data_IF_179666997246
#
_entry.id   IF_179666997246
#
_cell.length_a   1.000
_cell.length_b   1.000
_cell.length_c   1.000
_cell.angle_alpha   90.00
_cell.angle_beta   90.00
_cell.angle_gamma   90.00
#
_symmetry.space_group_name_H-M   'P 1'
#
loop_
_entity.id
_entity.type
_entity.pdbx_description
1 polymer ?
#
# COMPACT_ATOMS: atom_id res chain seq x y z
N UNK A 1 -20.61 -5.43 -9.30
CA UNK A 1 -20.18 -5.37 -10.79
C UNK A 1 -21.35 -4.40 -11.14
N UNK A 2 -22.07 -4.15 -10.20
CA UNK A 2 -23.22 -2.82 -10.34
C UNK A 2 -22.67 -1.79 -9.97
N UNK A 3 -21.73 -1.45 -8.96
CA UNK A 3 -21.23 0.28 -9.21
C UNK A 3 -20.49 -0.02 -10.63
N UNK A 4 -19.83 -0.91 -11.28
CA UNK A 4 -19.03 -0.68 -12.34
C UNK A 4 -19.98 -0.54 -13.50
N UNK A 5 -20.99 -1.09 -13.97
CA UNK A 5 -21.95 -1.04 -14.78
C UNK A 5 -22.60 0.53 -14.70
N UNK A 6 -23.00 1.07 -13.75
CA UNK A 6 -23.43 2.85 -13.26
C UNK A 6 -22.43 3.39 -13.62
N UNK A 7 -21.34 3.18 -13.71
CA UNK A 7 -20.20 4.36 -14.26
C UNK A 7 -19.84 4.04 -15.30
N UNK A 8 -19.97 2.82 -16.02
CA UNK A 8 -19.30 2.78 -17.48
C UNK A 8 -17.83 2.53 -17.20
N UNK A 9 -17.50 1.88 -16.38
CA UNK A 9 -16.08 1.27 -16.05
C UNK A 9 -16.06 0.06 -15.95
N UNK A 10 -15.17 -0.80 -16.81
CA UNK A 10 -15.03 -2.25 -16.42
C UNK A 10 -14.35 -2.77 -15.25
N UNK A 11 -15.01 -3.65 -14.56
CA UNK A 11 -14.56 -4.40 -13.57
C UNK A 11 -13.38 -5.26 -13.72
N UNK A 12 -12.24 -5.09 -13.41
CA UNK A 12 -10.91 -5.76 -13.53
C UNK A 12 -11.16 -6.81 -12.75
N UNK A 13 -11.74 -8.50 -12.90
CA UNK A 13 -11.40 -9.14 -12.06
C UNK A 13 -9.99 -9.68 -12.17
N UNK A 14 -8.86 -9.98 -11.04
CA UNK A 14 -7.75 -10.03 -11.12
C UNK A 14 -7.08 -10.45 -9.66
N UNK A 15 -6.49 -11.82 -9.32
CA UNK A 15 -5.83 -12.15 -8.49
C UNK A 15 -4.79 -11.48 -8.24
N UNK A 16 -4.60 -10.66 -7.24
CA UNK A 16 -3.01 -9.33 -6.95
C UNK A 16 -1.88 -10.44 -6.15
N UNK A 17 -2.42 -12.01 -5.72
CA UNK A 17 -1.50 -12.44 -4.85
C UNK A 17 -0.89 -13.67 -5.63
N UNK A 18 -1.35 -13.83 -7.04
CA UNK A 18 -0.53 -14.97 -7.99
C UNK A 18 0.30 -14.39 -8.62
N UNK A 19 1.34 -14.99 -9.17
CA UNK A 19 2.38 -14.33 -10.33
C UNK A 19 3.22 -13.28 -9.75
N UNK A 20 3.44 -13.05 -8.46
CA UNK A 20 4.34 -12.18 -7.65
C UNK A 20 3.67 -10.86 -8.25
N UNK A 21 2.40 -10.86 -7.95
CA UNK A 21 1.35 -9.55 -7.99
C UNK A 21 1.74 -8.67 -6.47
N UNK A 22 2.09 -8.99 -5.42
CA UNK A 22 2.42 -8.30 -4.39
C UNK A 22 3.72 -7.81 -4.94
N UNK A 23 5.13 -8.51 -5.01
CA UNK A 23 6.50 -7.64 -5.45
C UNK A 23 6.08 -6.49 -6.93
N UNK A 24 4.83 -6.65 -7.99
CA UNK A 24 4.47 -5.70 -8.79
C UNK A 24 4.18 -4.44 -7.99
N UNK A 25 2.94 -5.02 -7.57
CA UNK A 25 2.10 -3.63 -6.14
C UNK A 25 3.49 -3.07 -5.17
N UNK A 26 4.54 -3.36 -5.21
CA UNK A 26 5.77 -2.79 -4.49
C UNK A 26 6.26 -2.01 -4.93
N UNK A 27 6.65 -2.41 -6.24
CA UNK A 27 7.47 -1.63 -7.61
C UNK A 27 6.55 -0.75 -8.09
N UNK A 28 5.41 -0.47 -8.22
CA UNK A 28 4.55 -0.05 -8.81
C UNK A 28 3.83 1.69 -7.59
N UNK A 29 4.33 1.01 -6.63
CA UNK A 29 3.72 2.08 -5.44
C UNK A 29 5.14 2.97 -5.01
N UNK A 30 6.42 2.45 -5.36
CA UNK A 30 7.54 3.28 -5.63
C UNK A 30 7.31 4.27 -6.48
N UNK A 31 7.22 3.53 -7.69
CA UNK A 31 7.30 4.29 -9.10
C UNK A 31 6.20 5.56 -9.23
N UNK A 32 5.16 5.53 -8.45
CA UNK A 32 3.88 6.45 -8.29
C UNK A 32 3.98 7.22 -6.69
N UNK A 33 5.47 7.03 -6.65
CA UNK A 33 5.09 7.79 -4.63
C UNK A 33 4.09 7.66 -4.31
N UNK A 34 3.09 6.18 -4.39
CA UNK A 34 1.99 6.22 -3.71
C UNK A 34 2.35 5.94 -1.87
N UNK A 35 1.65 6.39 -0.85
CA UNK A 35 2.02 5.54 0.37
C UNK A 35 1.24 4.52 0.62
N UNK A 36 2.55 3.26 1.25
CA UNK A 36 2.58 2.77 1.85
C UNK A 36 2.33 2.54 3.47
N UNK A 37 1.44 2.54 4.00
CA UNK A 37 1.56 1.98 5.98
C UNK A 37 2.60 1.24 6.20
N UNK A 38 3.50 1.32 7.22
CA UNK A 38 4.54 0.32 7.78
C UNK A 38 3.98 0.35 8.83
N UNK A 39 2.48 -0.02 9.38
CA UNK A 39 1.99 0.02 10.84
C UNK A 39 0.74 -0.54 10.42
N UNK A 40 0.10 -1.62 11.42
CA UNK A 40 -1.13 -2.35 10.89
C UNK A 40 -2.38 -1.61 11.47
N UNK A 41 -2.44 0.28 11.56
CA UNK A 41 -3.72 0.30 11.99
C UNK A 41 -3.74 0.25 13.83
N UNK A 42 -3.06 -0.10 14.28
CA UNK A 42 -3.26 -0.16 15.73
C UNK A 42 -2.07 0.90 16.56
N UNK A 43 -2.63 1.66 17.44
CA UNK A 43 -1.71 3.07 18.37
C UNK A 43 -0.56 1.98 18.88
N UNK A 44 -0.24 1.13 18.87
CA UNK A 44 1.10 0.21 19.70
C UNK A 44 1.87 0.33 18.56
N UNK A 45 1.36 -0.21 16.92
CA UNK A 45 2.02 -0.20 15.99
C UNK A 45 2.50 1.33 15.32
N UNK A 46 1.94 2.04 15.17
CA UNK A 46 1.92 3.36 14.79
C UNK A 46 2.72 3.82 15.68
N UNK A 47 2.71 4.01 17.73
CA UNK A 47 3.99 4.56 18.21
C UNK A 47 5.45 4.48 17.77
N UNK A 48 5.62 2.62 17.42
CA UNK A 48 6.83 1.87 16.94
C UNK A 48 7.22 2.63 15.41
N UNK A 49 6.30 2.57 14.61
CA UNK A 49 6.46 3.46 13.02
C UNK A 49 6.91 4.85 13.14
N UNK A 50 6.44 5.07 14.53
CA UNK A 50 6.81 6.90 14.45
C UNK A 50 8.24 6.97 15.08
N UNK A 51 8.06 5.85 16.07
CA UNK A 51 10.12 5.63 16.38
C UNK A 51 11.04 5.09 15.51
N UNK A 52 10.47 4.26 14.78
CA UNK A 52 11.57 3.70 13.27
C UNK A 52 11.52 5.27 12.76
N UNK A 53 10.92 5.86 12.20
CA UNK A 53 11.16 6.85 11.75
C UNK A 53 11.77 8.36 12.17
N UNK A 54 12.09 8.27 13.66
CA UNK A 54 12.75 9.66 14.02
C UNK A 54 14.61 8.83 14.03
N UNK A 55 14.78 7.82 14.41
CA UNK A 55 16.00 7.37 14.38
C UNK A 55 16.63 6.95 12.98
N UNK A 56 15.89 7.31 11.95
CA UNK A 56 16.05 7.39 10.79
C UNK A 56 16.28 9.39 10.66
N UNK A 57 15.58 9.38 11.03
CA UNK A 57 16.18 11.34 10.82
C UNK A 57 17.51 11.85 11.86
N UNK A 58 17.22 11.28 12.67
CA UNK A 58 18.26 11.61 13.24
C UNK A 58 20.16 11.02 12.88
N UNK A 59 20.06 10.13 12.57
CA UNK A 59 21.14 9.44 11.74
C UNK A 59 21.71 9.40 10.97
N UNK A 60 21.13 10.97 9.79
CA UNK A 60 21.41 11.32 8.67
C UNK A 60 21.82 12.86 8.94
#
# INVERSE_FOLDING_TARGET
AEVAGKHGVGFLQADFKKKGGFQKSVIMSKRYNLYRQDYCGCIFSLREAERRRRRRKDGR
#
